data_IF_334421903094
#
_entry.id   IF_334421903094
#
_cell.length_a   1.000
_cell.length_b   1.000
_cell.length_c   1.000
_cell.angle_alpha   90.00
_cell.angle_beta   90.00
_cell.angle_gamma   90.00
#
_symmetry.space_group_name_H-M   'P 1'
#
loop_
_entity.id
_entity.type
_entity.pdbx_description
1 polymer ?
#
# COMPACT_ATOMS: atom_id res chain seq x y z
N UNK A 1 -4.80 1.58 -7.85
CA UNK A 1 -3.65 0.75 -8.37
C UNK A 1 -3.84 -0.78 -8.56
N UNK A 2 -4.42 -0.90 -7.22
CA UNK A 2 -5.12 -2.46 -7.59
C UNK A 2 -4.13 -3.70 -6.95
N UNK A 3 -3.05 -3.33 -7.34
CA UNK A 3 -1.41 -4.35 -7.29
C UNK A 3 0.00 -3.68 -6.88
N UNK A 4 -0.41 -3.02 -6.21
CA UNK A 4 1.03 -2.37 -5.22
C UNK A 4 1.65 -3.64 -4.62
N UNK A 5 3.32 -3.66 -5.14
CA UNK A 5 4.04 -4.89 -4.27
C UNK A 5 5.32 -4.50 -5.02
N UNK A 6 6.55 -4.82 -3.95
CA UNK A 6 7.82 -4.78 -4.68
C UNK A 6 8.15 -5.07 -5.81
N UNK A 7 7.15 -6.20 -6.56
CA UNK A 7 7.96 -6.45 -7.97
C UNK A 7 7.30 -5.34 -9.02
N UNK A 8 6.60 -4.58 -8.71
CA UNK A 8 5.47 -3.32 -9.54
C UNK A 8 6.31 -2.27 -8.54
N UNK A 9 7.98 -2.17 -8.22
CA UNK A 9 8.43 -1.05 -7.98
C UNK A 9 9.99 -1.03 -8.71
N UNK A 10 9.84 0.30 -9.40
CA UNK A 10 11.12 -0.06 -10.57
C UNK A 10 11.90 1.25 -9.57
N UNK A 11 13.30 0.98 -9.63
CA UNK A 11 14.02 1.81 -9.23
C UNK A 11 15.19 2.32 -10.52
N UNK A 12 15.52 3.77 -11.01
CA UNK A 12 16.50 3.75 -11.64
C UNK A 12 17.49 4.24 -11.23
N UNK A 13 18.15 4.64 -12.29
CA UNK A 13 19.93 4.42 -11.86
C UNK A 13 20.28 5.65 -11.11
N UNK A 14 19.73 6.69 -10.53
CA UNK A 14 19.73 8.05 -10.05
C UNK A 14 18.81 7.43 -8.44
N UNK A 15 18.76 6.28 -8.54
CA UNK A 15 17.90 5.98 -7.23
C UNK A 15 16.64 6.11 -6.88
N UNK A 16 15.71 6.76 -8.19
CA UNK A 16 14.52 6.98 -7.63
C UNK A 16 13.72 5.35 -7.84
N UNK A 17 12.81 5.27 -7.20
CA UNK A 17 11.85 4.30 -6.77
C UNK A 17 10.67 5.13 -7.50
N UNK A 18 9.67 4.17 -8.64
CA UNK A 18 8.81 4.54 -9.31
C UNK A 18 7.42 3.36 -9.17
N UNK A 19 6.06 3.65 -8.94
CA UNK A 19 5.46 2.59 -9.23
C UNK A 19 5.30 2.14 -11.20
N UNK A 20 5.37 1.19 -11.45
CA UNK A 20 4.61 0.58 -12.50
C UNK A 20 3.21 -0.30 -12.58
N UNK A 21 2.79 -0.80 -13.79
CA UNK A 21 2.00 -1.91 -14.09
C UNK A 21 0.51 -1.41 -13.52
N UNK A 22 0.23 -0.40 -14.11
CA UNK A 22 -1.13 0.28 -13.69
C UNK A 22 -2.85 -0.51 -14.40
N UNK A 23 -1.91 -1.81 -14.72
CA UNK A 23 -3.26 -2.49 -15.62
C UNK A 23 -4.37 -2.54 -15.01
N UNK A 24 -4.30 -3.39 -13.42
CA UNK A 24 -5.77 -3.44 -12.93
C UNK A 24 -6.27 -1.49 -12.75
N UNK A 25 -5.98 -0.56 -12.26
CA UNK A 25 -5.92 0.60 -12.56
C UNK A 25 -7.31 0.84 -13.40
N UNK A 26 -6.87 0.74 -14.67
CA UNK A 26 -7.72 0.55 -15.94
C UNK A 26 -9.25 0.13 -16.24
N UNK A 27 -8.89 -1.38 -15.15
CA UNK A 27 -9.96 -1.85 -15.59
C UNK A 27 -10.94 -1.44 -14.02
N UNK A 28 -10.50 -1.27 -13.46
CA UNK A 28 -11.16 -0.56 -12.25
C UNK A 28 -12.02 0.59 -12.54
N UNK A 29 -11.41 1.36 -13.10
CA UNK A 29 -12.05 2.66 -13.61
C UNK A 29 -13.45 2.27 -14.83
N UNK A 30 -12.99 1.18 -15.58
CA UNK A 30 -14.17 0.50 -16.95
C UNK A 30 -14.96 -0.19 -16.28
N UNK A 31 -14.72 -1.08 -15.32
CA UNK A 31 -15.63 -2.40 -14.95
C UNK A 31 -15.78 -1.85 -13.64
N UNK A 32 -17.64 -2.13 -13.53
CA UNK A 32 -18.04 -2.65 -12.32
C UNK A 32 -17.99 -3.86 -11.33
N UNK A 33 -16.72 -4.71 -11.83
CA UNK A 33 -16.94 -6.23 -11.49
C UNK A 33 -15.56 -6.64 -11.59
N UNK A 34 -14.64 -6.40 -11.50
CA UNK A 34 -13.51 -6.89 -11.80
C UNK A 34 -12.93 -7.52 -10.03
N UNK A 35 -13.76 -9.23 -10.27
CA UNK A 35 -12.93 -9.83 -8.99
C UNK A 35 -11.79 -10.38 -9.60
N UNK A 36 -10.91 -10.31 -8.93
CA UNK A 36 -9.56 -10.72 -9.86
C UNK A 36 -9.34 -12.07 -8.43
N UNK A 37 -9.47 -12.99 -8.48
CA UNK A 37 -8.92 -14.10 -8.13
C UNK A 37 -7.82 -14.04 -7.93
N UNK A 38 -7.10 -13.80 -7.02
CA UNK A 38 -5.19 -13.39 -6.62
C UNK A 38 -4.57 -14.67 -7.13
N UNK A 39 -3.98 -14.00 -7.80
CA UNK A 39 -2.35 -15.27 -8.23
C UNK A 39 -1.53 -15.19 -7.05
N UNK A 40 -1.93 -16.16 -6.78
CA UNK A 40 -0.95 -16.76 -5.42
C UNK A 40 0.25 -15.70 -4.94
N UNK A 41 0.35 -14.83 -5.84
CA UNK A 41 1.61 -13.70 -5.15
C UNK A 41 1.09 -12.84 -4.91
N UNK A 42 0.10 -12.43 -5.32
CA UNK A 42 -0.76 -11.17 -4.62
C UNK A 42 -1.32 -10.98 -3.47
N UNK A 43 -1.89 -12.09 -2.24
CA UNK A 43 -2.07 -12.06 -1.36
C UNK A 43 -1.46 -11.90 -0.28
N UNK A 44 -0.23 -11.54 -0.41
CA UNK A 44 0.56 -11.01 1.13
C UNK A 44 0.54 -9.35 0.56
N UNK A 45 0.07 -8.79 0.30
CA UNK A 45 0.09 -7.45 -0.05
C UNK A 45 -1.33 -6.91 0.02
N UNK A 46 -2.35 -7.93 -0.06
CA UNK A 46 -3.95 -7.96 -0.40
C UNK A 46 -4.57 -7.53 0.95
N UNK A 47 -5.32 -6.18 0.61
CA UNK A 47 -5.91 -5.71 2.06
C UNK A 47 -6.67 -7.18 2.57
N UNK A 48 -7.25 -6.77 4.14
CA UNK A 48 -8.14 -7.86 4.62
C UNK A 48 -9.45 -8.04 4.05
N UNK A 49 -10.01 -7.53 4.04
CA UNK A 49 -11.26 -6.74 3.50
C UNK A 49 -11.45 -7.81 2.03
N UNK A 50 -10.44 -7.19 1.19
CA UNK A 50 -10.66 -8.36 -0.01
C UNK A 50 -10.30 -9.72 -0.31
N UNK A 51 -9.39 -10.20 0.91
CA UNK A 51 -9.35 -11.57 1.03
C UNK A 51 -10.72 -12.00 2.02
N UNK A 52 -11.40 -11.68 2.91
CA UNK A 52 -12.24 -12.15 3.91
C UNK A 52 -14.09 -11.80 3.17
N UNK A 53 -13.77 -10.70 2.16
CA UNK A 53 -15.05 -10.40 1.66
C UNK A 53 -15.66 -10.67 0.10
N UNK A 54 -16.47 -11.42 -0.31
CA UNK A 54 -16.35 -12.12 -1.31
C UNK A 54 -17.07 -10.68 -2.97
N UNK A 55 -17.41 -9.87 -2.38
CA UNK A 55 -18.07 -9.08 -3.12
C UNK A 55 -16.75 -7.45 -2.86
N UNK A 56 -16.09 -7.76 -2.03
CA UNK A 56 -15.29 -6.65 -1.77
C UNK A 56 -14.46 -6.05 -3.05
N UNK A 57 -13.70 -4.92 -3.53
CA UNK A 57 -12.88 -4.61 -4.81
C UNK A 57 -11.98 -3.64 -4.39
N UNK A 58 -11.01 -3.61 -4.83
CA UNK A 58 -9.87 -3.00 -4.86
C UNK A 58 -10.13 -1.33 -4.75
N UNK A 59 -9.85 -0.34 -3.61
CA UNK A 59 -10.26 0.95 -3.34
C UNK A 59 -8.82 2.06 -2.83
N UNK A 60 -9.10 3.01 -2.72
CA UNK A 60 -7.78 3.81 -2.63
C UNK A 60 -7.16 3.32 -1.17
N UNK A 61 -8.09 2.70 -0.33
CA UNK A 61 -7.81 2.25 0.96
C UNK A 61 -7.12 0.98 0.93
N UNK A 62 -7.57 -0.14 0.48
CA UNK A 62 -6.81 -1.57 0.09
C UNK A 62 -5.27 -0.99 -0.84
N UNK A 63 -5.52 -0.20 -1.71
CA UNK A 63 -4.24 0.48 -2.07
C UNK A 63 -3.01 1.04 -0.84
N UNK A 64 -3.47 1.90 0.23
CA UNK A 64 -2.56 1.88 1.14
C UNK A 64 -2.54 1.19 2.07
N UNK A 65 -3.14 -0.27 2.24
CA UNK A 65 -2.64 -1.07 2.49
C UNK A 65 -1.52 -1.77 2.26
N UNK A 66 -1.44 -2.15 1.03
CA UNK A 66 -0.34 -2.84 0.30
C UNK A 66 1.16 -1.84 0.19
N UNK A 67 0.60 -0.09 0.18
CA UNK A 67 1.77 0.16 0.25
C UNK A 67 2.28 0.13 1.89
N UNK A 68 1.85 0.09 2.69
CA UNK A 68 2.19 -0.41 4.12
C UNK A 68 2.99 -1.62 3.91
N UNK A 69 2.52 -3.28 3.54
CA UNK A 69 2.52 -4.27 3.09
C UNK A 69 4.43 -3.90 2.66
N UNK A 70 4.09 -2.92 1.27
CA UNK A 70 5.70 -2.91 0.73
C UNK A 70 6.55 -2.02 0.98
N UNK A 71 6.34 -1.20 2.18
CA UNK A 71 7.44 -0.31 3.27
C UNK A 71 7.86 -1.26 3.81
N UNK A 72 7.34 -2.81 4.90
CA UNK A 72 7.61 -3.89 5.56
C UNK A 72 8.62 -4.52 4.49
N UNK A 73 7.94 -4.77 3.13
CA UNK A 73 8.83 -5.86 2.36
C UNK A 73 10.19 -5.22 1.92
N UNK A 74 10.12 -3.97 1.76
CA UNK A 74 11.36 -2.79 1.45
C UNK A 74 12.63 -3.09 2.59
N UNK A 75 12.28 -3.33 3.71
CA UNK A 75 12.71 -3.38 4.96
C UNK A 75 13.50 -5.36 5.17
N UNK A 76 13.16 -5.51 4.35
CA UNK A 76 13.46 -7.48 4.82
C UNK A 76 13.45 -8.18 6.12
N UNK A 77 12.47 -7.84 6.93
CA UNK A 77 12.65 -8.17 7.85
C UNK A 77 11.21 -8.54 8.69
N UNK A 78 10.82 -9.14 9.21
CA UNK A 78 9.52 -9.78 9.68
C UNK A 78 8.46 -8.42 9.98
N UNK A 79 7.23 -8.30 10.87
CA UNK A 79 6.17 -7.81 11.12
C UNK A 79 6.84 -6.36 12.42
N UNK A 80 8.09 -6.35 12.27
CA UNK A 80 8.50 -5.51 14.00
C UNK A 80 9.29 -4.59 13.35
N UNK A 81 9.40 -3.58 13.88
CA UNK A 81 9.75 -1.88 13.44
C UNK A 81 11.26 -2.30 13.42
N UNK A 82 12.13 -1.83 12.33
CA UNK A 82 13.56 -1.71 12.38
C UNK A 82 14.21 -0.86 13.06
N UNK A 83 15.39 -0.83 13.91
CA UNK A 83 16.18 -0.29 14.90
C UNK A 83 16.58 0.94 14.07
N UNK A 84 16.68 1.08 13.00
CA UNK A 84 16.94 2.50 11.94
C UNK A 84 15.79 2.85 11.19
N UNK A 85 14.71 2.98 11.73
CA UNK A 85 13.08 3.79 11.64
C UNK A 85 13.10 3.87 12.59
N UNK A 86 12.32 5.86 12.40
CA UNK A 86 12.13 6.77 13.46
C UNK A 86 10.44 5.71 13.66
N UNK A 87 9.92 6.49 15.29
CA UNK A 87 8.91 6.15 15.32
C UNK A 87 7.85 6.79 14.56
N UNK A 88 8.21 8.26 14.20
CA UNK A 88 7.52 8.87 13.09
C UNK A 88 6.88 7.78 12.07
N UNK A 89 8.09 7.37 11.10
CA UNK A 89 7.64 6.88 9.82
C UNK A 89 7.53 5.07 10.49
N UNK A 90 7.51 4.56 11.34
CA UNK A 90 6.94 3.45 11.69
C UNK A 90 5.28 3.71 12.14
N UNK A 91 4.94 4.58 12.62
CA UNK A 91 3.52 4.97 12.91
C UNK A 91 2.69 5.24 11.93
N UNK A 92 3.43 5.87 10.78
CA UNK A 92 2.52 6.00 9.55
C UNK A 92 2.45 4.30 8.66
N UNK A 93 3.51 3.91 9.35
CA UNK A 93 3.71 2.22 8.08
C UNK A 93 2.02 1.27 8.97
N UNK A 94 2.52 1.59 10.40
CA UNK A 94 1.37 1.06 11.36
C UNK A 94 0.22 1.52 10.63
N UNK A 95 -0.28 2.62 11.00
CA UNK A 95 -1.36 3.24 10.31
C UNK A 95 -2.12 2.60 8.69
N UNK A 96 -1.46 2.65 7.97
CA UNK A 96 -1.49 1.90 6.72
C UNK A 96 -2.22 0.21 6.78
N UNK A 97 -1.46 -0.42 8.14
CA UNK A 97 -2.02 -1.45 8.34
C UNK A 97 -3.17 -1.94 9.09
N UNK A 98 -3.91 -0.53 9.30
CA UNK A 98 -5.19 -0.65 9.87
C UNK A 98 -6.16 -2.28 9.52
N UNK A 99 -6.86 -2.60 10.45
CA UNK A 99 -8.07 -3.51 9.78
C UNK A 99 -9.23 -2.93 9.08
N UNK A 100 -9.72 -1.96 9.96
CA UNK A 100 -10.83 -0.96 9.55
C UNK A 100 -10.28 0.30 8.64
N UNK A 101 -10.75 -0.38 7.07
CA UNK A 101 -10.25 0.47 6.09
C UNK A 101 -10.42 2.02 6.06
N UNK A 102 -11.23 2.47 6.93
CA UNK A 102 -11.64 4.04 7.18
C UNK A 102 -10.64 4.57 8.07
N UNK A 103 -9.82 3.65 8.99
CA UNK A 103 -8.92 4.26 9.65
C UNK A 103 -7.56 4.30 8.93
N UNK A 104 -7.50 4.17 7.37
CA UNK A 104 -6.00 4.54 6.91
C UNK A 104 -5.95 5.55 6.53
N UNK A 105 -4.65 6.44 6.53
CA UNK A 105 -4.35 7.06 6.20
C UNK A 105 -4.79 7.73 4.93
N UNK A 106 -4.71 9.06 4.33
CA UNK A 106 -4.88 9.26 3.04
C UNK A 106 -2.94 9.38 2.29
N UNK A 107 -2.71 9.08 1.28
CA UNK A 107 -1.39 9.44 0.80
C UNK A 107 -0.68 10.75 0.98
N UNK A 108 -1.47 11.81 0.74
CA UNK A 108 -0.75 12.84 0.87
C UNK A 108 -0.38 13.12 2.74
N UNK A 109 -1.26 12.43 3.62
CA UNK A 109 -0.69 12.56 4.90
C UNK A 109 0.46 11.95 5.23
N UNK A 110 0.56 10.65 4.23
CA UNK A 110 1.92 9.57 4.54
C UNK A 110 2.83 10.62 3.75
N UNK A 111 3.09 11.37 2.78
CA UNK A 111 3.87 12.10 2.04
C UNK A 111 4.03 13.29 3.57
N UNK A 112 3.36 14.00 3.62
CA UNK A 112 3.60 15.12 4.44
C UNK A 112 4.07 14.41 6.17
N UNK A 113 4.08 13.35 6.64
CA UNK A 113 4.26 12.93 7.62
C UNK A 113 5.97 12.10 7.93
N UNK A 114 6.13 11.61 6.49
CA UNK A 114 7.36 11.44 6.01
C UNK A 114 8.58 12.32 6.24
N UNK A 115 8.10 13.73 5.03
CA UNK A 115 8.52 14.67 4.71
C UNK A 115 9.00 15.47 5.89
N UNK A 116 8.40 15.34 6.87
CA UNK A 116 8.48 16.58 7.91
C UNK A 116 7.72 17.58 7.63
N UNK A 117 6.87 17.73 6.55
CA UNK A 117 6.15 18.60 6.25
C UNK A 117 4.72 18.92 7.20
N UNK A 118 5.15 19.01 8.08
CA UNK A 118 3.55 19.40 8.80
C UNK A 118 2.47 20.24 8.08
N UNK A 119 1.53 19.82 7.41
CA UNK A 119 0.26 20.47 7.04
C UNK A 119 -0.73 21.05 8.08
N UNK A 120 -0.13 22.54 8.41
CA UNK A 120 -1.68 22.69 9.50
C UNK A 120 -2.83 22.94 8.97
N UNK A 121 -4.08 22.00 9.29
CA UNK A 121 -5.12 22.96 8.92
C UNK A 121 -5.76 23.87 9.84
#
# INVERSE_FOLDING_TARGET
HGDIKGGNVLVSDDGVARLCDFGLSRLLENSQSTRQTGAKGTLRWMAPELVLEDDARHTYSSDIWACGCLCIEARRKLPARPSNMSDVIWAGVEACCSFDPERRPQALHLVAHISGEFVMQ
#
